data_IF_759374304528
#
_entry.id   IF_759374304528
#
_cell.length_a   1.000
_cell.length_b   1.000
_cell.length_c   1.000
_cell.angle_alpha   90.00
_cell.angle_beta   90.00
_cell.angle_gamma   90.00
#
_symmetry.space_group_name_H-M   'P 1'
#
loop_
_entity.id
_entity.type
_entity.pdbx_description
1 polymer ?
#
# COMPACT_ATOMS: atom_id res chain seq x y z
N UNK A 1 -30.63 -3.17 11.13
CA UNK A 1 -29.25 -3.48 10.95
C UNK A 1 -28.05 -3.20 10.02
N UNK A 2 -27.29 -3.53 11.30
CA UNK A 2 -25.72 -2.93 11.29
C UNK A 2 -24.89 -3.93 9.72
N UNK A 3 -25.06 -2.49 8.74
CA UNK A 3 -23.86 -3.06 7.92
C UNK A 3 -22.67 -2.94 8.00
N UNK A 4 -21.97 -4.50 7.58
CA UNK A 4 -20.07 -4.23 8.15
C UNK A 4 -20.05 -3.11 6.89
N UNK A 5 -20.79 -2.85 5.72
CA UNK A 5 -20.25 -2.00 4.58
C UNK A 5 -20.50 -0.94 4.87
N UNK A 6 -19.20 0.33 4.69
CA UNK A 6 -18.90 1.06 4.34
C UNK A 6 -20.61 1.89 3.60
N UNK A 7 -20.62 3.39 3.84
CA UNK A 7 -21.66 3.75 2.49
C UNK A 7 -21.40 4.05 1.40
N UNK A 8 -22.20 3.81 0.53
CA UNK A 8 -21.46 3.52 -1.10
C UNK A 8 -20.49 4.83 -1.43
N UNK A 9 -20.96 5.69 -0.73
CA UNK A 9 -20.12 7.26 -1.38
C UNK A 9 -18.51 6.77 -0.53
N UNK A 10 -18.60 6.41 0.63
CA UNK A 10 -17.26 6.28 1.35
C UNK A 10 -16.41 5.14 0.97
N UNK A 11 -16.92 4.34 0.16
CA UNK A 11 -16.90 2.80 -0.38
C UNK A 11 -15.81 3.40 -1.96
N UNK A 12 -16.63 4.17 -2.24
CA UNK A 12 -16.47 4.40 -3.94
C UNK A 12 -15.34 5.47 -3.66
N UNK A 13 -15.14 6.13 -2.69
CA UNK A 13 -13.24 7.02 -2.54
C UNK A 13 -12.50 6.11 -1.81
N UNK A 14 -12.60 4.86 -0.72
CA UNK A 14 -12.11 4.10 -0.37
C UNK A 14 -11.54 3.17 -2.03
N UNK A 15 -12.31 2.88 -2.99
CA UNK A 15 -11.79 1.92 -3.91
C UNK A 15 -10.60 2.98 -4.86
N UNK A 16 -10.99 4.07 -4.69
CA UNK A 16 -10.66 5.03 -5.78
C UNK A 16 -9.17 5.49 -5.39
N UNK A 17 -8.76 5.87 -4.00
CA UNK A 17 -8.10 6.02 -3.21
C UNK A 17 -7.18 5.16 -3.36
N UNK A 18 -7.41 3.83 -2.96
CA UNK A 18 -6.73 2.48 -3.13
C UNK A 18 -6.00 2.57 -4.20
N UNK A 19 -6.64 2.30 -5.34
CA UNK A 19 -6.74 2.22 -7.12
C UNK A 19 -5.38 3.39 -7.28
N UNK A 20 -5.39 4.44 -6.82
CA UNK A 20 -4.81 5.63 -7.10
C UNK A 20 -2.85 5.35 -6.03
N UNK A 21 -3.51 4.42 -4.95
CA UNK A 21 -2.19 4.68 -4.09
C UNK A 21 -1.64 3.21 -5.21
N UNK A 22 -2.60 1.83 -5.08
CA UNK A 22 -1.61 0.74 -5.79
C UNK A 22 -1.24 1.26 -7.12
N UNK A 23 -1.56 1.66 -7.83
CA UNK A 23 -0.53 2.25 -9.46
C UNK A 23 0.40 3.00 -9.17
N UNK A 24 0.81 3.26 -7.70
CA UNK A 24 2.33 4.02 -7.69
C UNK A 24 3.02 3.50 -7.09
N UNK A 25 4.02 3.05 -7.96
CA UNK A 25 5.07 1.61 -8.12
C UNK A 25 5.78 2.01 -6.37
N UNK A 26 5.92 1.66 -5.67
CA UNK A 26 6.87 1.30 -4.29
C UNK A 26 7.78 0.38 -4.39
N UNK A 27 8.54 -0.09 -3.03
CA UNK A 27 9.24 -1.34 -2.84
C UNK A 27 8.66 -2.54 -3.54
N UNK A 28 7.21 -2.83 -3.16
CA UNK A 28 6.53 -4.04 -3.29
C UNK A 28 6.50 -4.40 -4.50
N UNK A 29 6.27 -2.95 -5.51
CA UNK A 29 5.77 -3.33 -7.27
C UNK A 29 7.11 -3.49 -7.81
N UNK A 30 7.84 -2.85 -7.19
CA UNK A 30 9.61 -2.62 -7.80
C UNK A 30 10.13 -4.38 -7.40
N UNK A 31 10.17 -5.01 -6.39
CA UNK A 31 10.41 -6.02 -5.99
C UNK A 31 9.75 -6.97 -7.08
N UNK A 32 8.41 -7.02 -7.42
CA UNK A 32 7.36 -7.77 -8.32
C UNK A 32 8.05 -7.86 -9.59
N UNK A 33 8.40 -6.08 -9.82
CA UNK A 33 8.77 -6.13 -11.57
C UNK A 33 10.44 -6.93 -11.52
N UNK A 34 11.37 -6.61 -10.57
CA UNK A 34 12.44 -7.28 -10.59
C UNK A 34 12.51 -8.70 -10.69
N UNK A 35 11.67 -9.30 -9.77
CA UNK A 35 11.75 -10.73 -9.98
C UNK A 35 10.69 -11.40 -11.40
N UNK A 36 9.91 -10.67 -11.79
CA UNK A 36 9.19 -11.12 -13.20
C UNK A 36 9.88 -10.55 -14.36
N UNK A 37 11.29 -9.84 -14.50
CA UNK A 37 12.27 -9.69 -15.56
C UNK A 37 13.04 -10.39 -15.23
N UNK A 38 13.83 -11.29 -13.76
CA UNK A 38 14.82 -11.84 -13.88
C UNK A 38 15.00 -13.22 -14.39
N UNK A 39 13.50 -13.61 -13.38
CA UNK A 39 13.35 -14.94 -13.28
C UNK A 39 11.65 -15.31 -14.29
N UNK A 40 11.17 -14.76 -14.70
CA UNK A 40 9.35 -14.77 -15.58
C UNK A 40 8.61 -14.39 -14.69
N UNK A 41 7.31 -14.34 -15.20
CA UNK A 41 6.20 -14.31 -14.63
C UNK A 41 5.85 -15.13 -13.60
N UNK A 42 6.49 -16.57 -13.34
CA UNK A 42 6.25 -17.34 -12.09
C UNK A 42 6.78 -16.71 -11.00
N UNK A 43 8.04 -16.31 -10.92
CA UNK A 43 8.98 -15.27 -9.98
C UNK A 43 7.67 -14.39 -9.72
N UNK A 44 7.50 -13.54 -10.56
CA UNK A 44 6.69 -12.28 -10.36
C UNK A 44 5.21 -12.67 -9.33
N UNK A 45 4.71 -14.06 -10.05
CA UNK A 45 3.20 -14.02 -9.29
C UNK A 45 3.93 -15.14 -7.32
N UNK A 46 4.68 -16.10 -7.40
CA UNK A 46 5.31 -15.79 -6.39
C UNK A 46 5.63 -14.95 -5.32
N UNK A 47 5.95 -13.71 -6.19
CA UNK A 47 6.34 -12.47 -5.48
C UNK A 47 5.24 -12.06 -4.66
N UNK A 48 4.31 -11.74 -5.39
CA UNK A 48 2.66 -10.84 -5.22
C UNK A 48 2.30 -11.92 -3.95
N UNK A 49 1.89 -13.41 -3.73
CA UNK A 49 1.36 -14.11 -3.04
C UNK A 49 2.65 -13.71 -1.56
N UNK A 50 3.78 -13.25 -1.44
CA UNK A 50 4.66 -13.16 -0.15
C UNK A 50 4.00 -11.74 -0.01
N UNK A 51 3.89 -10.44 -0.57
CA UNK A 51 3.47 -9.62 -0.65
C UNK A 51 1.86 -9.66 0.22
N UNK A 52 1.37 -9.91 -0.20
CA UNK A 52 -0.34 -9.88 -0.13
C UNK A 52 -0.34 -10.99 1.44
N UNK A 53 0.52 -11.85 1.49
CA UNK A 53 0.63 -12.61 2.56
C UNK A 53 0.85 -11.66 4.04
N UNK A 54 1.89 -10.38 3.68
CA UNK A 54 2.47 -9.48 4.65
C UNK A 54 1.05 -8.72 4.44
N UNK A 55 0.22 -8.34 3.44
CA UNK A 55 -0.81 -7.40 3.45
C UNK A 55 -1.90 -7.85 3.94
N UNK A 56 -2.06 -9.12 4.35
CA UNK A 56 -2.98 -10.00 5.79
C UNK A 56 -2.42 -9.51 6.82
N UNK A 57 -1.35 -9.28 7.20
CA UNK A 57 -0.89 -8.97 8.24
C UNK A 57 -0.85 -7.73 9.21
N UNK A 58 -1.09 -6.96 8.04
CA UNK A 58 -0.80 -5.52 8.41
C UNK A 58 -2.84 -5.00 8.42
N UNK A 59 -3.79 -6.18 7.73
CA UNK A 59 -4.82 -5.88 8.00
C UNK A 59 -5.60 -6.70 9.15
N UNK A 60 -4.46 -7.64 9.76
CA UNK A 60 -4.97 -7.84 11.44
C UNK A 60 -4.24 -7.46 12.44
N UNK A 61 -3.22 -7.09 12.19
CA UNK A 61 -2.85 -5.78 12.50
C UNK A 61 -3.75 -4.78 13.09
N UNK A 62 -4.26 -4.13 11.81
CA UNK A 62 -4.99 -2.94 11.92
C UNK A 62 -6.42 -2.97 12.49
N UNK A 63 -7.08 -4.73 11.91
CA UNK A 63 -8.40 -4.54 12.89
C UNK A 63 -8.31 -4.91 14.31
N UNK A 64 -7.22 -5.48 14.88
CA UNK A 64 -6.97 -5.75 16.18
C UNK A 64 -6.68 -4.12 17.06
N UNK A 65 -5.76 -3.56 16.13
CA UNK A 65 -5.03 -2.50 16.70
C UNK A 65 -6.55 -1.53 16.81
N UNK A 66 -6.68 -0.72 15.70
CA UNK A 66 -7.77 0.63 15.86
C UNK A 66 -9.13 -0.05 16.48
N UNK A 67 -9.48 -1.06 16.81
CA UNK A 67 -10.50 -1.59 17.56
C UNK A 67 -10.16 -1.21 19.16
N UNK A 68 -9.14 -1.71 19.35
CA UNK A 68 -8.48 -1.25 20.79
C UNK A 68 -8.01 0.10 20.78
N UNK A 69 -7.64 0.88 19.95
CA UNK A 69 -7.05 2.29 20.26
C UNK A 69 -8.80 3.12 20.11
N UNK A 70 -9.60 2.65 19.46
CA UNK A 70 -10.80 3.20 19.29
C UNK A 70 -11.60 3.37 20.87
N UNK A 71 -11.89 1.78 21.40
CA UNK A 71 -12.06 1.54 22.48
C UNK A 71 -11.28 2.36 23.61
N UNK A 72 -10.00 2.50 23.42
CA UNK A 72 -9.22 3.13 24.53
C UNK A 72 -9.23 5.00 24.94
N UNK A 73 -9.08 5.70 23.66
CA UNK A 73 -8.71 6.80 23.58
C UNK A 73 -9.08 7.57 22.30
N UNK A 74 -10.30 8.46 22.16
CA UNK A 74 -10.18 9.27 20.96
C UNK A 74 -8.80 10.42 20.52
N UNK A 75 -8.14 10.39 21.76
CA UNK A 75 -7.35 11.03 21.30
C UNK A 75 -5.85 10.64 20.91
N UNK A 76 -5.52 9.03 21.17
CA UNK A 76 -4.91 8.33 20.67
C UNK A 76 -5.31 7.71 19.21
N UNK A 77 -6.14 7.87 18.77
CA UNK A 77 -6.60 8.15 17.53
C UNK A 77 -6.32 8.76 17.08
N UNK A 78 -6.32 10.28 17.24
CA UNK A 78 -6.16 11.28 16.53
C UNK A 78 -4.35 11.40 16.54
N UNK A 79 -4.17 11.23 17.72
CA UNK A 79 -2.74 10.69 17.52
C UNK A 79 -1.89 10.07 15.91
N UNK A 80 -2.27 8.86 16.38
CA UNK A 80 -1.77 7.77 15.23
C UNK A 80 -2.28 8.66 13.84
N UNK A 81 -3.32 9.44 13.55
CA UNK A 81 -3.97 9.86 12.61
C UNK A 81 -2.76 11.13 12.28
N UNK A 82 -2.58 11.73 12.76
CA UNK A 82 -1.85 13.12 12.39
C UNK A 82 -0.42 12.83 12.23
N UNK A 83 0.12 11.76 13.08
CA UNK A 83 1.39 11.11 12.83
C UNK A 83 1.87 10.61 12.02
N UNK A 84 0.88 9.73 11.37
CA UNK A 84 0.36 8.78 10.11
C UNK A 84 0.25 9.71 8.66
N UNK A 85 -0.79 10.54 9.00
CA UNK A 85 -0.42 12.23 7.62
C UNK A 85 0.76 12.71 7.61
N UNK A 86 1.23 13.18 8.67
CA UNK A 86 2.86 13.96 8.48
C UNK A 86 3.83 13.10 7.79
N UNK A 87 3.75 11.70 7.98
CA UNK A 87 4.88 10.81 7.82
C UNK A 87 4.56 10.48 6.19
N UNK A 88 3.42 10.59 5.82
CA UNK A 88 2.96 10.49 4.10
C UNK A 88 3.27 11.29 3.67
N UNK A 89 3.06 12.95 4.16
CA UNK A 89 3.41 14.09 3.71
C UNK A 89 5.02 14.44 3.61
N UNK A 90 5.95 13.90 4.81
CA UNK A 90 7.16 13.44 4.67
C UNK A 90 8.01 12.67 3.77
N UNK A 91 7.14 11.37 3.42
CA UNK A 91 7.71 11.16 2.59
C UNK A 91 7.32 11.14 1.11
N UNK A 92 6.22 11.81 0.87
CA UNK A 92 6.43 12.72 -0.33
C UNK A 92 6.97 13.46 -1.04
N UNK A 93 7.96 14.21 0.30
CA UNK A 93 8.65 15.53 0.05
C UNK A 93 10.33 14.78 -0.30
N UNK A 94 10.11 13.32 0.31
CA UNK A 94 11.54 12.55 0.04
C UNK A 94 11.12 12.31 -1.28
N UNK A 95 10.55 11.69 -1.66
CA UNK A 95 10.53 10.88 -3.13
C UNK A 95 10.46 12.38 -3.98
N UNK A 96 9.84 13.18 -3.50
CA UNK A 96 10.10 14.65 -4.60
C UNK A 96 11.34 15.38 -4.42
N UNK A 97 12.25 15.59 -3.55
CA UNK A 97 13.41 16.04 -3.66
C UNK A 97 14.52 15.48 -3.42
N UNK A 98 14.42 14.01 -2.92
CA UNK A 98 15.15 13.24 -2.20
C UNK A 98 16.68 12.70 -3.61
N UNK A 99 17.55 11.84 -3.16
CA UNK A 99 18.50 11.68 -4.60
C UNK A 99 17.40 10.37 -4.98
N UNK A 100 17.45 9.79 -5.90
CA UNK A 100 16.90 9.00 -7.15
C UNK A 100 17.45 7.78 -6.59
N UNK A 101 16.37 6.98 -6.05
CA UNK A 101 16.85 5.76 -5.98
C UNK A 101 16.22 4.90 -6.83
N UNK A 102 17.33 4.23 -7.83
CA UNK A 102 17.74 3.33 -8.75
C UNK A 102 17.43 2.35 -8.23
N UNK A 103 16.33 1.07 -7.99
CA UNK A 103 16.64 0.05 -7.07
C UNK A 103 17.86 -0.88 -7.92
N UNK A 104 18.83 -1.20 -7.48
CA UNK A 104 20.15 -2.36 -8.11
C UNK A 104 19.09 -3.54 -8.13
N UNK A 105 19.16 -3.59 -9.41
CA UNK A 105 18.47 -4.96 -10.08
C UNK A 105 19.84 -5.88 -10.55
N UNK A 106 21.20 -5.33 -10.43
CA UNK A 106 22.38 -6.35 -10.92
C UNK A 106 22.35 -6.97 -10.14
N UNK A 107 21.92 -7.72 -8.93
CA UNK A 107 22.17 -8.42 -7.70
C UNK A 107 22.17 -9.81 -7.39
N UNK A 108 21.31 -10.53 -8.70
CA UNK A 108 21.52 -12.28 -8.79
C UNK A 108 22.05 -12.91 -9.85
N UNK A 109 23.31 -13.43 -10.08
CA UNK A 109 23.74 -14.10 -10.87
C UNK A 109 23.27 -15.66 -10.28
N UNK A 110 22.11 -16.03 -9.84
CA UNK A 110 21.78 -17.26 -9.55
C UNK A 110 20.26 -17.10 -9.12
N UNK A 111 19.47 -17.98 -10.10
CA UNK A 111 18.16 -18.45 -9.69
C UNK A 111 17.59 -18.52 -8.39
N UNK A 112 16.77 -17.46 -7.88
CA UNK A 112 16.34 -17.37 -6.62
C UNK A 112 14.97 -19.02 -6.50
N UNK A 113 14.95 -19.92 -5.20
CA UNK A 113 14.06 -20.29 -5.20
C UNK A 113 12.83 -19.98 -4.88
N UNK A 114 11.73 -20.36 -5.18
CA UNK A 114 10.26 -19.87 -5.02
C UNK A 114 10.08 -19.68 -3.43
N UNK A 115 10.43 -20.33 -2.97
CA UNK A 115 10.44 -20.07 -1.35
C UNK A 115 11.21 -18.77 -0.43
N UNK A 116 12.19 -18.85 -1.23
CA UNK A 116 12.88 -17.42 -0.96
C UNK A 116 12.37 -16.07 -2.20
N UNK A 117 11.71 -16.23 -2.87
CA UNK A 117 11.29 -15.25 -3.29
C UNK A 117 9.77 -14.45 -2.70
N UNK A 118 9.13 -16.05 -2.26
CA UNK A 118 8.20 -15.59 -1.18
C UNK A 118 8.18 -14.96 0.42
N UNK A 119 9.40 -15.52 0.86
CA UNK A 119 9.83 -14.70 2.02
C UNK A 119 10.27 -13.36 1.70
N UNK A 120 10.87 -13.03 0.85
CA UNK A 120 11.56 -11.59 0.41
C UNK A 120 10.72 -10.93 0.31
N UNK A 121 9.55 -11.35 -0.66
CA UNK A 121 7.64 -10.36 -1.06
C UNK A 121 7.45 -10.27 0.53
N UNK A 122 7.14 -10.89 1.33
CA UNK A 122 6.30 -10.82 2.61
C UNK A 122 7.56 -9.91 3.23
N UNK A 123 8.69 -10.07 3.50
CA UNK A 123 9.18 -9.22 4.08
C UNK A 123 9.35 -7.47 3.38
N UNK A 124 9.39 -7.52 2.22
CA UNK A 124 9.85 -6.31 1.37
C UNK A 124 8.03 -5.79 2.13
N UNK A 125 7.10 -6.06 1.79
CA UNK A 125 6.55 -5.50 2.01
C UNK A 125 5.39 -5.70 3.58
N UNK A 126 5.89 -6.55 4.52
CA UNK A 126 6.07 -6.12 5.95
C UNK A 126 6.65 -4.79 6.54
N UNK A 127 7.79 -4.76 6.20
CA UNK A 127 8.51 -3.48 6.65
C UNK A 127 8.02 -2.47 5.31
N UNK A 128 7.17 -2.36 4.44
CA UNK A 128 6.89 -1.70 3.54
C UNK A 128 6.37 0.16 4.40
N UNK A 129 7.00 0.82 4.45
CA UNK A 129 6.03 1.88 4.98
C UNK A 129 4.79 2.68 4.09
N UNK A 130 4.67 2.63 3.25
CA UNK A 130 3.53 2.36 2.34
C UNK A 130 2.47 2.34 3.02
N UNK A 131 2.65 0.70 2.90
CA UNK A 131 0.98 -0.20 3.27
C UNK A 131 0.66 -0.18 4.86
N UNK A 132 2.15 0.17 5.56
CA UNK A 132 1.75 0.21 7.08
C UNK A 132 0.95 1.67 7.62
N UNK A 133 1.61 2.46 6.77
CA UNK A 133 0.73 3.92 6.69
C UNK A 133 -0.52 4.06 6.30
N UNK A 134 -0.93 3.37 4.43
CA UNK A 134 -2.01 3.21 4.67
C UNK A 134 -3.04 2.41 5.44
N UNK A 135 -2.55 1.46 6.04
CA UNK A 135 -3.40 0.85 7.32
C UNK A 135 -3.57 1.74 8.39
N UNK A 136 -2.48 2.39 8.96
CA UNK A 136 -2.77 2.61 9.90
C UNK A 136 -3.19 4.73 10.12
N UNK A 137 -3.07 5.27 8.89
CA UNK A 137 -3.12 6.45 9.00
C UNK A 137 -4.80 6.55 7.78
N UNK A 138 -4.51 5.84 6.77
CA UNK A 138 -5.60 6.19 5.90
C UNK A 138 -6.66 5.48 6.11
N UNK A 139 -6.99 4.20 6.03
CA UNK A 139 -7.82 3.23 6.10
C UNK A 139 -8.55 3.50 7.19
N UNK A 140 -8.21 4.10 8.56
CA UNK A 140 -9.05 4.53 9.36
C UNK A 140 -10.75 5.23 9.15
N UNK A 141 -10.20 6.34 8.18
CA UNK A 141 -10.94 7.34 7.93
C UNK A 141 -12.23 6.62 7.09
N UNK A 142 -12.21 5.27 6.62
CA UNK A 142 -13.13 4.99 5.57
C UNK A 142 -13.74 4.21 6.64
N UNK A 143 -13.69 3.78 8.12
CA UNK A 143 -14.57 3.17 9.21
C UNK A 143 -15.38 4.08 9.48
N UNK A 144 -16.53 3.40 10.21
CA UNK A 144 -17.61 4.40 10.78
C UNK A 144 -18.15 4.13 11.79
N UNK A 145 -17.66 4.07 13.31
CA UNK A 145 -17.28 3.48 14.55
C UNK A 145 -18.92 3.48 15.08
N UNK A 146 -19.94 4.35 14.69
CA UNK A 146 -20.94 4.72 15.01
C UNK A 146 -21.81 3.52 14.55
N UNK A 147 -21.52 2.71 13.42
CA UNK A 147 -22.11 1.71 12.60
C UNK A 147 -21.74 0.05 13.47
N UNK A 148 -21.11 0.10 14.62
CA UNK A 148 -20.74 -1.04 15.05
C UNK A 148 -19.93 -1.70 14.49
N UNK A 149 -19.31 -2.90 14.86
CA UNK A 149 -18.04 -3.69 14.13
C UNK A 149 -17.12 -3.53 13.39
N UNK A 150 -16.27 -2.72 14.26
CA UNK A 150 -15.14 -1.97 13.64
C UNK A 150 -14.06 -2.68 13.01
N UNK A 151 -13.81 -3.75 13.95
CA UNK A 151 -13.05 -4.93 13.32
C UNK A 151 -12.91 -5.62 12.22
N UNK A 152 -14.34 -5.79 11.81
CA UNK A 152 -15.24 -6.40 10.87
C UNK A 152 -15.02 -5.64 9.49
N UNK A 153 -15.12 -4.03 9.96
CA UNK A 153 -15.27 -2.94 8.09
C UNK A 153 -13.53 -2.81 8.45
N UNK A 154 -12.95 -3.20 9.04
CA UNK A 154 -11.32 -2.91 8.92
C UNK A 154 -11.09 -4.17 7.57
N UNK A 155 -11.19 -5.60 8.66
CA UNK A 155 -11.37 -6.77 7.84
C UNK A 155 -11.96 -6.43 6.11
N UNK A 156 -13.17 -6.40 6.07
CA UNK A 156 -13.38 -5.85 4.79
C UNK A 156 -12.96 -5.23 4.14
N UNK A 157 -12.65 -3.42 4.75
CA UNK A 157 -11.72 -3.00 3.88
C UNK A 157 -10.43 -3.47 3.52
N UNK A 158 -9.68 -4.07 4.15
CA UNK A 158 -8.60 -4.77 4.48
C UNK A 158 -8.66 -5.50 2.83
N UNK A 159 -9.74 -6.50 3.32
CA UNK A 159 -9.81 -7.77 1.95
C UNK A 159 -9.61 -6.93 0.30
N UNK A 160 -10.70 -6.29 0.53
CA UNK A 160 -11.19 -5.38 -0.55
C UNK A 160 -9.48 -4.68 -1.38
N UNK A 161 -8.59 -4.18 -0.22
CA UNK A 161 -7.41 -3.24 -0.55
C UNK A 161 -6.60 -4.84 -1.19
N UNK A 162 -6.74 -5.87 -0.29
CA UNK A 162 -5.77 -6.95 -0.95
C UNK A 162 -6.09 -7.55 -2.36
N UNK A 163 -7.51 -7.56 -2.56
CA UNK A 163 -7.78 -8.39 -4.19
C UNK A 163 -7.49 -6.83 -4.87
N UNK A 164 -7.73 -5.80 -4.60
CA UNK A 164 -7.10 -4.78 -5.63
C UNK A 164 -5.74 -4.91 -5.73
N UNK A 165 -5.00 -4.72 -4.90
CA UNK A 165 -3.76 -5.23 -4.95
C UNK A 165 -3.18 -6.49 -5.97
N UNK A 166 -3.70 -7.44 -5.86
CA UNK A 166 -3.47 -8.91 -6.26
C UNK A 166 -3.43 -8.45 -8.03
N UNK A 167 -4.82 -7.87 -8.16
CA UNK A 167 -5.16 -7.33 -9.42
C UNK A 167 -4.18 -6.26 -10.28
N UNK A 168 -3.78 -5.62 -9.79
CA UNK A 168 -2.74 -4.12 -9.80
C UNK A 168 -1.28 -5.02 -9.94
N UNK A 169 -0.71 -5.50 -8.99
CA UNK A 169 0.50 -5.91 -9.38
C UNK A 169 0.28 -7.04 -10.25
N UNK A 170 -0.42 -7.82 -10.21
CA UNK A 170 -0.87 -8.95 -11.65
C UNK A 170 -0.30 -8.03 -12.35
N UNK A 171 -1.06 -6.93 -13.23
CA UNK A 171 -1.27 -6.12 -14.63
C UNK A 171 0.50 -5.93 -14.19
N UNK A 172 1.46 -5.29 -13.14
CA UNK A 172 2.62 -5.10 -12.93
C UNK A 172 3.29 -6.41 -13.88
N UNK A 173 3.50 -7.87 -12.80
CA UNK A 173 4.07 -8.86 -13.03
C UNK A 173 3.59 -9.45 -14.49
N UNK A 174 2.93 -9.11 -15.37
CA UNK A 174 2.58 -9.20 -16.52
C UNK A 174 3.39 -8.25 -17.64
N UNK A 175 3.10 -7.05 -17.46
CA UNK A 175 3.79 -6.07 -17.83
C UNK A 175 5.32 -5.93 -17.92
N UNK A 176 5.77 -6.38 -16.67
CA UNK A 176 7.31 -6.51 -16.95
C UNK A 176 7.61 -7.64 -17.64
N UNK A 177 7.04 -8.39 -18.09
CA UNK A 177 7.71 -9.83 -18.85
C UNK A 177 7.91 -8.89 -20.36
N UNK A 178 6.97 -7.94 -20.65
CA UNK A 178 6.71 -7.25 -22.17
C UNK A 178 7.71 -6.29 -22.09
N UNK A 179 7.66 -5.32 -21.38
CA UNK A 179 8.73 -3.99 -21.58
C UNK A 179 9.66 -3.70 -20.21
N UNK A 180 10.05 -4.60 -19.47
CA UNK A 180 10.76 -4.03 -18.30
C UNK A 180 12.15 -3.90 -18.27
N UNK A 181 12.85 -4.34 -19.89
CA UNK A 181 14.07 -3.88 -19.93
C UNK A 181 13.89 -2.61 -20.28
N UNK A 182 13.14 -1.94 -21.48
CA UNK A 182 12.75 -0.62 -21.71
C UNK A 182 12.06 0.43 -20.36
N UNK A 183 11.37 -0.03 -19.23
CA UNK A 183 11.00 0.89 -18.27
C UNK A 183 12.30 0.95 -17.88
N UNK A 184 12.69 -0.03 -17.07
CA UNK A 184 14.07 0.30 -16.23
C UNK A 184 15.15 1.04 -16.91
N UNK A 185 15.34 1.76 -17.94
CA UNK A 185 16.25 2.78 -18.66
C UNK A 185 15.64 3.58 -19.31
N UNK A 186 14.26 3.98 -19.01
CA UNK A 186 13.60 4.98 -19.20
C UNK A 186 13.71 6.12 -18.27
N UNK A 187 14.53 7.57 -18.97
CA UNK A 187 14.54 8.59 -17.54
C UNK A 187 13.54 8.91 -17.51
N UNK A 188 12.78 9.61 -18.83
CA UNK A 188 11.19 9.99 -18.91
C UNK A 188 10.33 9.26 -17.75
N UNK A 189 10.15 7.89 -17.68
CA UNK A 189 9.33 6.99 -16.54
C UNK A 189 10.24 6.81 -15.42
N UNK A 190 11.41 7.05 -15.14
CA UNK A 190 12.16 7.29 -13.66
C UNK A 190 11.58 8.68 -12.96
N UNK A 191 11.58 9.63 -13.66
CA UNK A 191 11.42 11.11 -13.63
C UNK A 191 9.77 11.31 -13.42
N UNK A 192 8.69 10.59 -13.98
CA UNK A 192 7.32 10.03 -14.35
C UNK A 192 7.09 9.81 -12.61
N UNK A 193 7.15 8.78 -12.77
CA UNK A 193 7.12 7.87 -11.52
C UNK A 193 7.28 8.91 -10.21
N UNK A 194 8.76 9.45 -10.06
CA UNK A 194 9.41 10.17 -9.05
C UNK A 194 7.87 11.42 -8.45
N UNK A 195 7.90 11.96 -9.72
CA UNK A 195 6.93 13.58 -9.48
C UNK A 195 5.32 13.00 -9.29
N UNK A 196 4.79 11.90 -9.71
CA UNK A 196 3.62 11.37 -9.82
C UNK A 196 3.48 10.35 -7.95
N UNK A 197 4.44 10.12 -7.70
CA UNK A 197 4.45 9.29 -6.56
C UNK A 197 4.69 9.95 -5.45
N UNK A 198 5.57 11.14 -5.35
CA UNK A 198 5.68 12.00 -4.37
C UNK A 198 4.13 13.07 -4.11
N UNK A 199 3.75 13.47 -5.32
CA UNK A 199 2.20 14.29 -5.40
C UNK A 199 0.94 13.44 -4.62
N UNK A 200 1.37 12.30 -4.82
CA UNK A 200 -0.04 10.87 -4.40
C UNK A 200 0.01 11.19 -2.71
N UNK A 201 1.61 10.95 -2.60
CA UNK A 201 1.84 10.66 -1.22
C UNK A 201 1.31 11.75 -0.27
N UNK A 202 2.06 12.85 -0.60
CA UNK A 202 1.57 14.36 -0.23
C UNK A 202 0.12 14.57 -0.56
N UNK A 203 -1.09 14.31 -1.24
CA UNK A 203 -2.37 14.22 -0.89
C UNK A 203 -3.12 13.37 -0.10
N UNK A 204 -2.61 12.28 -0.50
CA UNK A 204 -3.09 11.38 0.75
C UNK A 204 -2.63 11.65 2.12
N UNK A 205 -1.79 12.50 2.50
CA UNK A 205 -1.12 12.68 3.54
C UNK A 205 -1.87 14.01 3.93
N UNK A 206 -2.58 15.12 3.25
CA UNK A 206 -3.57 16.17 3.24
C UNK A 206 -4.29 15.38 3.47
N UNK A 207 -5.43 14.61 2.34
CA UNK A 207 -6.53 14.05 3.28
C UNK A 207 -6.75 13.49 4.11
N UNK A 208 -5.66 12.71 4.96
CA UNK A 208 -5.15 12.13 5.70
C UNK A 208 -6.13 13.45 7.16
N UNK A 209 -4.80 14.23 7.10
CA UNK A 209 -5.03 15.21 7.90
C UNK A 209 -6.48 15.83 8.28
N UNK A 210 -7.12 16.46 6.57
CA UNK A 210 -8.11 17.02 6.94
C UNK A 210 -9.59 16.42 6.69
N UNK A 211 -9.15 15.18 6.54
CA UNK A 211 -10.82 14.07 6.59
C UNK A 211 -11.10 14.27 8.29
N UNK A 212 -11.87 16.07 8.46
CA UNK A 212 -12.53 15.67 9.59
C UNK A 212 -13.68 14.77 10.55
N UNK A 213 -13.28 15.03 11.90
CA UNK A 213 -14.25 14.73 12.65
C UNK A 213 -14.87 14.89 12.60
N UNK A 214 -15.94 14.57 11.84
CA UNK A 214 -17.56 14.64 11.87
C UNK A 214 -17.99 14.42 13.03
N UNK A 215 -17.76 15.45 13.98
CA UNK A 215 -18.90 15.40 14.94
C UNK A 215 -19.90 16.47 14.93
N UNK A 216 -21.33 15.65 14.48
CA UNK A 216 -22.43 15.23 15.20
C UNK A 216 -22.82 14.46 15.23
#
# INVERSE_FOLDING_TARGET
MDSIIPGAANLSLFVSATLVLLLVPGPAVLYIFARSVEQGRSAGLVSILGIHAATLVHVAAAAAGLSALLASSAIAFSVVKYAGAAYLIWLGFKKLFGPASIPDFNGADQPRSRGRIFREGFLVNLLNPKTALFFLAFLPQFVEPQRGHVAMQVAFLGVLYTVIGVLTDGAYALAAGTAGNWLKRSPVYLKAERWVSGSIYIGLGLTAAFSGNHKN
#
